data_IF_017761878792
#
_entry.id   IF_017761878792
#
_cell.length_a   1.000
_cell.length_b   1.000
_cell.length_c   1.000
_cell.angle_alpha   90.00
_cell.angle_beta   90.00
_cell.angle_gamma   90.00
#
_symmetry.space_group_name_H-M   'P 1'
#
loop_
_entity.id
_entity.type
_entity.pdbx_description
1 polymer ?
#
# COMPACT_ATOMS: atom_id res chain seq x y z
N UNK A 1 -14.64 -0.31 -19.32
CA UNK A 1 -12.88 -0.25 -19.39
C UNK A 1 -13.64 -1.61 -18.87
N UNK A 2 -12.23 -1.95 -19.51
CA UNK A 2 -12.02 -3.78 -19.49
C UNK A 2 -10.51 -3.69 -18.83
N UNK A 3 -10.68 -3.92 -17.61
CA UNK A 3 -9.24 -4.09 -16.96
C UNK A 3 -8.78 -5.93 -16.83
N UNK A 4 -8.21 -6.30 -17.23
CA UNK A 4 -7.32 -7.21 -17.40
C UNK A 4 -6.43 -7.66 -15.75
N UNK A 5 -6.71 -8.27 -14.82
CA UNK A 5 -6.20 -8.87 -13.84
C UNK A 5 -5.08 -10.21 -13.63
N UNK A 6 -3.86 -10.28 -13.05
CA UNK A 6 -2.75 -10.92 -12.99
C UNK A 6 -2.33 -10.31 -12.11
N UNK A 7 -2.48 -11.28 -10.86
CA UNK A 7 -1.26 -10.62 -9.64
C UNK A 7 -1.13 -11.75 -8.51
N UNK A 8 0.30 -11.92 -8.12
CA UNK A 8 0.83 -11.82 -6.65
C UNK A 8 0.51 -13.23 -6.31
N UNK A 9 1.78 -13.59 -6.47
CA UNK A 9 2.57 -14.89 -6.14
C UNK A 9 1.62 -16.08 -6.96
N UNK A 10 2.27 -16.57 -8.28
CA UNK A 10 1.55 -17.36 -8.92
C UNK A 10 0.10 -17.88 -8.68
N UNK A 11 -0.93 -17.17 -9.35
CA UNK A 11 -2.68 -17.65 -8.74
C UNK A 11 -3.54 -16.18 -8.46
N UNK A 12 -4.70 -16.63 -9.53
CA UNK A 12 -5.71 -15.74 -9.24
C UNK A 12 -6.83 -15.69 -7.89
N UNK A 13 -6.64 -14.23 -6.95
CA UNK A 13 -7.78 -13.95 -5.99
C UNK A 13 -8.96 -13.99 -6.15
N UNK A 14 -9.96 -13.80 -5.56
CA UNK A 14 -11.27 -13.36 -5.89
C UNK A 14 -11.49 -12.19 -5.53
N UNK A 15 -11.97 -11.13 -6.57
CA UNK A 15 -12.24 -9.93 -5.63
C UNK A 15 -13.69 -9.97 -4.62
N UNK A 16 -13.04 -9.60 -3.29
CA UNK A 16 -13.99 -9.66 -1.94
C UNK A 16 -14.99 -8.75 -1.97
N UNK A 17 -14.60 -7.27 -2.53
CA UNK A 17 -15.70 -6.32 -2.48
C UNK A 17 -15.08 -5.07 -3.55
N UNK A 18 -16.52 -4.50 -4.08
CA UNK A 18 -16.54 -3.18 -4.98
C UNK A 18 -16.90 -2.05 -4.80
N UNK A 19 -16.35 -0.93 -4.85
CA UNK A 19 -16.19 0.04 -4.61
C UNK A 19 -16.97 1.07 -5.53
N UNK A 20 -17.68 1.78 -5.31
CA UNK A 20 -17.72 3.18 -6.66
C UNK A 20 -17.86 4.46 -5.64
N UNK A 21 -16.55 5.44 -6.17
CA UNK A 21 -17.21 6.80 -5.37
C UNK A 21 -16.84 7.89 -6.59
N UNK A 22 -17.34 9.41 -5.76
CA UNK A 22 -17.14 10.05 -6.85
C UNK A 22 -16.27 11.44 -6.65
N UNK A 23 -15.27 11.65 -7.62
CA UNK A 23 -14.26 12.87 -7.81
C UNK A 23 -14.55 13.51 -8.61
N UNK A 24 -13.83 15.02 -8.63
CA UNK A 24 -13.72 15.78 -9.26
C UNK A 24 -12.01 16.16 -10.03
N UNK A 25 -10.84 15.23 -8.85
CA UNK A 25 -9.43 15.21 -9.12
C UNK A 25 -9.10 13.66 -9.65
N UNK A 26 -8.33 14.34 -10.78
CA UNK A 26 -7.95 12.28 -11.15
C UNK A 26 -6.47 13.14 -11.26
N UNK A 27 -5.66 11.79 -11.71
CA UNK A 27 -3.90 11.58 -11.82
C UNK A 27 -4.01 11.18 -13.27
N UNK A 28 -3.69 11.67 -14.18
CA UNK A 28 -2.79 10.73 -15.16
C UNK A 28 -1.59 10.79 -15.16
N UNK A 29 -1.60 9.03 -15.45
CA UNK A 29 0.19 8.48 -15.20
C UNK A 29 0.44 8.11 -16.11
N UNK A 30 1.60 8.20 -16.97
CA UNK A 30 2.28 7.66 -18.42
C UNK A 30 3.06 6.92 -17.29
N UNK A 31 3.52 5.89 -17.99
CA UNK A 31 4.82 4.83 -17.71
C UNK A 31 4.86 4.07 -19.23
N UNK A 32 6.41 3.62 -19.47
CA UNK A 32 6.72 2.71 -20.12
C UNK A 32 8.04 1.38 -19.39
N UNK A 33 7.41 0.30 -20.29
CA UNK A 33 8.70 -0.61 -19.89
C UNK A 33 9.78 -0.29 -20.21
N UNK A 34 10.65 -0.42 -19.10
CA UNK A 34 12.22 -0.29 -18.84
C UNK A 34 12.97 -1.45 -20.02
N UNK A 35 13.53 -0.71 -21.00
CA UNK A 35 14.79 -1.83 -21.65
C UNK A 35 15.30 -2.63 -20.76
N UNK A 36 15.31 -3.67 -21.06
CA UNK A 36 16.11 -4.94 -20.56
C UNK A 36 17.42 -4.95 -20.82
N UNK A 37 18.48 -4.13 -20.66
CA UNK A 37 19.73 -4.19 -21.28
C UNK A 37 20.06 -5.61 -21.85
N UNK A 38 19.89 -5.70 -23.24
CA UNK A 38 20.47 -6.90 -24.01
C UNK A 38 22.32 -7.23 -23.79
N UNK A 39 22.24 -8.10 -23.10
CA UNK A 39 23.94 -8.66 -22.99
C UNK A 39 24.24 -8.46 -24.60
N UNK A 40 25.85 -8.26 -24.53
CA UNK A 40 26.66 -7.99 -25.74
C UNK A 40 27.28 -9.34 -26.61
N UNK A 41 25.71 -9.23 -27.37
CA UNK A 41 26.46 -10.72 -28.11
C UNK A 41 25.67 -11.68 -29.41
N UNK A 42 23.91 -10.64 -29.51
CA UNK A 42 23.07 -11.72 -30.35
C UNK A 42 22.42 -10.56 -31.46
N UNK A 43 22.57 -10.93 -32.79
CA UNK A 43 22.50 -10.05 -33.69
C UNK A 43 20.72 -10.02 -33.91
N UNK A 44 20.42 -8.92 -34.51
CA UNK A 44 19.60 -8.10 -34.90
C UNK A 44 18.43 -8.92 -35.84
N UNK A 45 17.10 -9.19 -35.03
CA UNK A 45 15.80 -8.89 -35.85
C UNK A 45 14.68 -7.97 -35.40
N UNK A 46 14.53 -6.98 -36.44
CA UNK A 46 13.80 -5.84 -36.20
C UNK A 46 12.44 -6.57 -35.26
N UNK A 47 12.75 -6.43 -34.28
CA UNK A 47 11.40 -6.44 -33.22
C UNK A 47 11.47 -4.87 -33.30
N UNK A 48 9.56 -5.10 -33.73
CA UNK A 48 8.92 -3.70 -33.52
C UNK A 48 8.94 -3.97 -31.94
N UNK A 49 9.65 -2.92 -31.21
CA UNK A 49 9.35 -2.80 -29.67
C UNK A 49 8.35 -1.89 -29.36
N UNK A 50 7.40 -2.43 -29.48
CA UNK A 50 5.70 -2.31 -29.47
C UNK A 50 5.18 -2.03 -27.99
N UNK A 51 6.04 -0.94 -27.34
CA UNK A 51 5.35 -0.55 -26.02
C UNK A 51 5.94 0.78 -25.82
N UNK A 52 4.65 1.33 -26.57
CA UNK A 52 4.67 3.30 -26.05
C UNK A 52 4.08 3.34 -25.02
N UNK A 53 4.19 4.62 -24.75
CA UNK A 53 3.89 5.18 -23.27
C UNK A 53 2.49 4.97 -22.79
N UNK A 54 2.18 3.86 -21.86
CA UNK A 54 0.89 3.46 -21.63
C UNK A 54 0.46 4.80 -20.16
N UNK A 55 -1.13 5.09 -20.53
CA UNK A 55 -1.53 5.94 -19.29
C UNK A 55 -2.54 5.58 -18.41
N UNK A 56 -2.31 4.91 -17.30
CA UNK A 56 -3.16 4.98 -15.86
C UNK A 56 -4.13 6.29 -15.66
N UNK A 57 -5.40 6.11 -15.43
CA UNK A 57 -6.16 7.36 -14.90
C UNK A 57 -6.48 6.39 -13.86
N UNK A 58 -6.24 7.26 -12.53
CA UNK A 58 -6.65 7.21 -11.17
C UNK A 58 -7.02 8.29 -10.23
N UNK A 59 -7.16 7.94 -8.90
CA UNK A 59 -6.99 9.50 -7.74
C UNK A 59 -5.80 8.88 -7.40
N UNK A 60 -5.35 10.46 -6.99
CA UNK A 60 -4.06 10.53 -5.88
C UNK A 60 -3.20 9.43 -5.40
N UNK A 61 -4.43 9.12 -4.30
CA UNK A 61 -4.61 7.98 -3.69
C UNK A 61 -4.23 6.59 -3.75
N UNK A 62 -3.95 5.98 -4.99
CA UNK A 62 -4.28 4.97 -5.37
C UNK A 62 -2.46 4.62 -5.32
N UNK A 63 -2.07 3.57 -4.52
CA UNK A 63 -0.42 3.43 -4.25
C UNK A 63 0.09 2.33 -5.35
N UNK A 64 1.32 2.75 -6.27
CA UNK A 64 2.07 1.93 -7.08
C UNK A 64 3.65 1.67 -6.41
N UNK A 65 3.56 0.33 -6.41
CA UNK A 65 5.27 0.07 -5.75
C UNK A 65 6.01 0.55 -7.12
N UNK A 66 7.10 1.11 -5.98
CA UNK A 66 8.20 1.77 -6.20
C UNK A 66 9.55 0.94 -6.19
N UNK A 67 9.80 1.02 -7.10
CA UNK A 67 11.33 0.19 -6.95
C UNK A 67 12.76 1.33 -7.06
N UNK A 68 12.05 2.34 -7.30
CA UNK A 68 13.15 3.67 -6.38
C UNK A 68 12.95 3.75 -5.17
N UNK A 69 11.95 3.44 -4.97
CA UNK A 69 11.90 4.21 -2.81
C UNK A 69 11.67 2.77 -2.34
N UNK A 70 11.78 1.76 -2.65
CA UNK A 70 10.68 0.37 -2.48
C UNK A 70 9.98 0.54 -1.49
N UNK A 71 9.21 1.01 -1.35
CA UNK A 71 7.69 1.36 -0.94
C UNK A 71 6.34 1.73 -2.06
N UNK A 72 5.56 1.78 -1.39
CA UNK A 72 4.08 1.58 -1.73
C UNK A 72 4.41 3.72 -1.83
N UNK A 73 4.18 4.11 -3.34
CA UNK A 73 3.80 5.29 -3.68
C UNK A 73 2.35 6.12 -3.68
N UNK A 74 1.86 6.85 -3.52
CA UNK A 74 0.77 7.31 -3.72
C UNK A 74 0.98 7.53 -5.32
N UNK A 75 -0.47 7.54 -5.98
CA UNK A 75 -0.14 8.20 -7.73
C UNK A 75 -0.12 9.45 -7.77
N UNK A 76 -0.46 10.33 -6.78
CA UNK A 76 0.12 11.89 -7.12
C UNK A 76 1.19 12.06 -6.51
N UNK A 77 2.21 11.36 -5.69
CA UNK A 77 3.65 11.83 -5.68
C UNK A 77 4.77 10.83 -6.23
N UNK A 78 4.18 10.02 -6.99
CA UNK A 78 4.79 9.74 -8.32
C UNK A 78 5.56 11.18 -8.97
N UNK A 79 6.81 10.33 -9.45
CA UNK A 79 7.42 11.74 -10.09
C UNK A 79 8.12 11.11 -11.36
N UNK A 80 8.53 11.61 -12.30
CA UNK A 80 9.35 11.33 -13.50
C UNK A 80 10.56 10.46 -13.68
N UNK A 81 10.65 9.51 -13.95
CA UNK A 81 12.10 8.86 -13.66
C UNK A 81 11.76 7.62 -12.83
N UNK A 82 10.99 7.52 -12.04
CA UNK A 82 10.59 6.68 -10.83
C UNK A 82 10.60 4.97 -11.51
N UNK A 83 11.17 4.77 -10.85
CA UNK A 83 10.98 2.90 -11.72
C UNK A 83 9.62 2.20 -10.48
N UNK A 84 9.16 1.38 -11.12
CA UNK A 84 7.67 1.04 -10.71
C UNK A 84 8.08 -0.72 -10.84
N UNK A 85 7.48 -1.64 -10.20
CA UNK A 85 7.59 -2.85 -10.78
C UNK A 85 5.98 -3.56 -11.18
N UNK A 86 6.35 -4.33 -12.38
CA UNK A 86 5.28 -4.84 -13.38
C UNK A 86 5.34 -6.51 -12.63
N UNK A 87 4.48 -6.96 -13.38
CA UNK A 87 4.45 -8.54 -13.50
C UNK A 87 5.54 -8.68 -14.29
N UNK A 88 5.95 -8.45 -14.74
CA UNK A 88 7.32 -9.36 -15.34
C UNK A 88 8.36 -7.80 -15.43
N UNK A 89 9.49 -7.63 -14.49
CA UNK A 89 10.37 -6.72 -14.90
C UNK A 89 9.74 -4.99 -14.31
N UNK A 90 10.17 -4.13 -14.93
CA UNK A 90 10.33 -2.89 -14.32
C UNK A 90 9.59 -1.28 -15.23
N UNK A 91 9.08 -0.85 -14.89
CA UNK A 91 8.64 0.48 -15.73
C UNK A 91 9.21 1.63 -15.23
N UNK A 92 9.55 2.17 -16.25
CA UNK A 92 9.89 3.69 -15.56
C UNK A 92 8.32 4.76 -15.65
N UNK A 93 8.14 5.95 -15.14
CA UNK A 93 7.13 6.76 -14.89
C UNK A 93 7.61 7.93 -16.28
N UNK A 94 6.84 8.19 -17.07
CA UNK A 94 7.66 9.33 -18.16
C UNK A 94 6.25 10.74 -17.72
N UNK A 95 5.28 10.68 -17.41
CA UNK A 95 4.68 12.10 -16.97
C UNK A 95 3.63 11.57 -15.97
N UNK A 96 3.43 12.50 -14.93
CA UNK A 96 2.50 12.72 -13.77
C UNK A 96 1.55 14.07 -14.42
N UNK A 97 0.37 13.92 -14.57
CA UNK A 97 -0.73 15.01 -14.31
C UNK A 97 -1.83 15.11 -13.62
N UNK A 98 -1.89 16.05 -12.59
CA UNK A 98 -3.26 16.21 -12.14
C UNK A 98 -4.29 16.71 -12.98
N UNK A 99 -5.54 16.59 -12.52
CA UNK A 99 -7.00 17.20 -13.98
C UNK A 99 -8.13 17.14 -12.87
N UNK A 100 -8.20 18.34 -12.71
CA UNK A 100 -9.06 18.97 -12.22
C UNK A 100 -10.39 18.53 -13.25
N UNK A 101 -11.48 18.60 -12.73
CA UNK A 101 -12.87 18.28 -13.45
C UNK A 101 -14.17 19.18 -13.17
N UNK A 102 -14.51 19.65 -14.15
CA UNK A 102 -15.79 20.95 -14.04
C UNK A 102 -17.04 20.21 -13.25
N UNK A 103 -17.04 18.77 -13.10
CA UNK A 103 -18.26 17.62 -12.22
C UNK A 103 -17.28 16.87 -12.01
N UNK A 104 -17.86 16.22 -10.54
CA UNK A 104 -17.06 14.82 -10.19
C UNK A 104 -17.52 13.53 -11.06
N UNK A 105 -16.49 12.60 -10.75
CA UNK A 105 -17.00 11.23 -12.04
C UNK A 105 -17.13 10.45 -10.65
N UNK A 106 -17.41 9.20 -11.48
CA UNK A 106 -17.48 7.81 -10.74
C UNK A 106 -16.03 7.24 -11.43
N UNK A 107 -15.68 6.72 -10.31
CA UNK A 107 -14.42 6.03 -10.35
C UNK A 107 -14.64 4.93 -9.47
N UNK A 108 -14.16 3.73 -10.14
CA UNK A 108 -14.18 2.32 -9.09
C UNK A 108 -13.08 2.05 -8.58
N UNK A 109 -13.15 0.82 -7.30
CA UNK A 109 -12.05 0.17 -6.77
C UNK A 109 -12.53 -0.99 -6.40
N UNK A 110 -11.83 -1.81 -6.05
CA UNK A 110 -12.19 -3.16 -5.42
C UNK A 110 -11.42 -3.70 -4.30
N UNK A 111 -11.67 -4.99 -3.77
CA UNK A 111 -10.71 -5.33 -2.72
C UNK A 111 -10.51 -6.84 -3.60
N UNK A 112 -9.07 -7.00 -3.41
CA UNK A 112 -8.42 -8.22 -3.96
C UNK A 112 -8.54 -9.08 -2.57
N UNK A 113 -9.00 -10.22 -2.16
CA UNK A 113 -8.47 -11.03 -1.04
C UNK A 113 -7.40 -11.24 -0.39
N UNK A 114 -6.82 -11.28 0.86
CA UNK A 114 -5.52 -11.85 1.15
C UNK A 114 -4.83 -10.48 1.18
N UNK A 115 -3.91 -10.27 0.08
CA UNK A 115 -2.90 -9.43 -0.14
C UNK A 115 -3.13 -7.57 -0.49
N UNK A 116 -4.86 -7.64 -0.74
CA UNK A 116 -5.10 -6.37 -1.17
C UNK A 116 -4.21 -5.97 -2.24
N UNK A 117 -3.43 -6.63 -2.71
CA UNK A 117 -2.78 -5.67 -4.41
C UNK A 117 -3.10 -6.53 -5.36
N UNK A 118 -3.11 -5.45 -6.51
CA UNK A 118 -3.28 -5.91 -7.64
C UNK A 118 -2.63 -5.44 -9.28
N UNK A 119 -1.85 -6.43 -10.03
CA UNK A 119 -1.60 -5.55 -11.19
C UNK A 119 -2.37 -5.07 -12.33
N UNK A 120 -2.57 -3.22 -12.52
CA UNK A 120 -3.16 -3.10 -13.56
C UNK A 120 -2.55 -2.77 -14.69
N UNK A 121 -3.58 -2.71 -15.66
CA UNK A 121 -3.00 -1.67 -17.04
C UNK A 121 -3.88 -1.21 -17.74
N UNK A 122 -3.77 -0.14 -18.45
CA UNK A 122 -4.79 0.59 -19.28
C UNK A 122 -5.15 -0.55 -20.45
N UNK A 123 -4.40 -1.33 -21.03
CA UNK A 123 -5.48 -2.11 -21.84
C UNK A 123 -4.56 -3.57 -22.29
N UNK A 124 -5.00 -4.63 -23.04
CA UNK A 124 -4.35 -5.98 -23.00
C UNK A 124 -3.42 -5.78 -23.88
N UNK A 125 -2.04 -6.17 -23.50
CA UNK A 125 -0.64 -5.34 -24.11
C UNK A 125 0.11 -4.71 -23.35
N UNK A 126 -0.35 -3.91 -22.70
CA UNK A 126 0.50 -2.56 -21.75
C UNK A 126 0.94 -3.42 -20.84
N UNK A 127 2.11 -2.54 -20.12
CA UNK A 127 2.80 -3.28 -18.97
C UNK A 127 1.79 -3.15 -17.88
N UNK A 128 1.50 -3.92 -16.92
CA UNK A 128 1.37 -4.16 -15.50
C UNK A 128 1.79 -3.44 -14.45
N UNK A 129 1.05 -3.21 -14.14
CA UNK A 129 2.01 -2.23 -12.83
C UNK A 129 1.10 -2.36 -11.69
N UNK A 130 2.26 -2.82 -10.81
CA UNK A 130 1.65 -3.58 -9.19
C UNK A 130 1.34 -2.38 -8.33
N UNK A 131 -0.29 -2.54 -7.52
CA UNK A 131 -0.63 -1.32 -7.10
C UNK A 131 -1.55 -2.18 -6.15
N UNK A 132 -1.82 -1.13 -4.79
CA UNK A 132 -2.75 -1.07 -3.72
C UNK A 132 -4.15 -1.46 -4.01
N UNK A 133 -4.94 -2.12 -3.45
CA UNK A 133 -6.37 -2.35 -3.41
C UNK A 133 -7.11 -2.65 -2.71
N UNK A 134 -7.15 -1.77 -1.56
CA UNK A 134 -8.05 -1.63 -0.18
C UNK A 134 -8.53 -0.93 -0.13
N UNK A 135 -9.99 -0.74 0.16
CA UNK A 135 -10.84 0.02 0.84
C UNK A 135 -11.00 -0.84 2.36
N UNK A 136 -11.19 -0.24 3.76
CA UNK A 136 -11.46 -0.67 4.75
C UNK A 136 -13.02 -0.37 5.30
N UNK A 137 -13.51 -0.77 5.51
CA UNK A 137 -14.93 -0.36 4.97
C UNK A 137 -15.29 0.22 6.93
N UNK A 138 -15.33 0.98 7.79
CA UNK A 138 -15.92 1.26 8.86
C UNK A 138 -17.07 0.58 9.36
N UNK A 139 -17.67 0.47 10.50
CA UNK A 139 -19.28 -0.33 10.87
C UNK A 139 -20.30 1.25 10.96
N UNK A 140 -19.64 2.46 10.76
CA UNK A 140 -20.45 4.03 10.61
C UNK A 140 -20.73 4.04 9.08
N UNK A 141 -20.58 2.98 8.16
CA UNK A 141 -20.49 3.10 6.99
C UNK A 141 -19.48 3.59 5.81
N UNK A 142 -18.67 4.19 7.11
CA UNK A 142 -17.83 5.24 6.18
C UNK A 142 -16.54 4.56 5.65
N UNK A 143 -15.62 4.51 4.54
CA UNK A 143 -14.61 3.81 3.87
C UNK A 143 -13.50 4.75 4.35
N UNK A 144 -12.12 4.07 4.62
CA UNK A 144 -10.80 4.62 4.95
C UNK A 144 -10.51 4.28 3.66
N UNK A 145 -9.82 5.54 3.10
CA UNK A 145 -9.14 5.34 1.66
C UNK A 145 -7.64 5.83 2.03
N UNK A 146 -6.63 5.44 1.37
CA UNK A 146 -5.24 5.92 1.44
C UNK A 146 -3.94 4.83 1.65
N UNK A 147 -2.63 4.73 2.44
CA UNK A 147 -2.13 3.85 2.46
C UNK A 147 -2.56 2.59 3.29
N UNK A 148 -1.66 1.59 2.68
CA UNK A 148 -2.23 0.25 3.90
C UNK A 148 -1.74 0.87 5.20
N UNK A 149 -2.51 0.24 6.39
CA UNK A 149 -1.80 0.19 7.75
C UNK A 149 -0.32 -0.29 7.72
N UNK A 150 0.21 -1.32 6.88
CA UNK A 150 1.19 -1.59 7.22
C UNK A 150 2.46 -0.64 6.67
N UNK A 151 2.14 -0.24 5.53
CA UNK A 151 2.07 1.10 4.87
C UNK A 151 2.63 2.76 6.06
N UNK A 152 1.64 2.69 6.54
CA UNK A 152 1.55 3.68 7.26
C UNK A 152 2.66 3.93 8.80
N UNK A 153 2.71 2.10 9.07
CA UNK A 153 3.43 1.88 10.07
C UNK A 153 5.02 1.70 9.58
N UNK A 154 5.09 1.42 8.13
CA UNK A 154 6.70 1.34 7.69
C UNK A 154 6.86 2.66 7.50
N UNK A 155 6.11 3.68 6.86
CA UNK A 155 6.65 5.16 6.82
C UNK A 155 7.07 5.85 8.28
N UNK A 156 6.37 5.64 9.57
CA UNK A 156 6.23 5.99 11.00
C UNK A 156 7.63 5.20 11.23
N UNK A 157 7.91 3.90 10.82
CA UNK A 157 9.30 3.62 11.79
C UNK A 157 10.16 3.98 10.76
N UNK A 158 10.41 4.35 9.72
CA UNK A 158 11.46 4.99 8.59
C UNK A 158 11.73 6.08 8.79
N UNK A 159 10.59 7.34 9.31
CA UNK A 159 11.34 8.22 9.93
C UNK A 159 12.23 8.83 11.38
N UNK A 160 12.23 7.20 11.87
CA UNK A 160 13.26 7.32 13.17
C UNK A 160 14.34 7.40 13.38
N UNK A 161 14.97 7.40 13.76
CA UNK A 161 16.57 7.24 13.84
C UNK A 161 17.10 5.55 13.55
N UNK A 162 17.96 5.64 12.45
CA UNK A 162 18.46 4.56 11.81
C UNK A 162 18.29 3.39 12.90
N UNK A 163 18.77 3.55 13.98
CA UNK A 163 19.09 2.37 14.94
C UNK A 163 18.09 1.77 15.71
N UNK A 164 17.33 3.18 16.00
CA UNK A 164 15.19 2.78 16.82
C UNK A 164 14.52 2.21 15.23
N UNK A 165 14.51 2.47 14.36
CA UNK A 165 13.76 1.91 12.89
C UNK A 165 14.47 0.51 12.41
N UNK A 166 15.62 0.29 12.33
CA UNK A 166 15.86 -1.29 12.74
C UNK A 166 15.61 -1.89 13.61
N UNK A 167 15.26 -1.64 14.87
CA UNK A 167 14.97 -2.44 16.35
C UNK A 167 13.89 -2.25 16.27
N UNK A 168 12.88 -1.60 16.39
CA UNK A 168 11.50 -1.13 16.56
C UNK A 168 10.75 -1.97 15.24
N UNK A 169 9.29 -2.61 16.27
CA UNK A 169 7.91 -2.82 15.14
C UNK A 169 7.55 -2.15 15.72
N UNK A 170 6.35 -1.36 14.56
CA UNK A 170 5.71 -0.49 14.88
C UNK A 170 4.07 -0.88 14.38
N UNK A 171 3.02 -0.98 15.09
CA UNK A 171 1.70 -1.37 14.40
C UNK A 171 0.81 -0.15 14.73
N UNK A 172 0.16 -0.42 13.01
CA UNK A 172 -1.00 0.54 13.33
C UNK A 172 -2.04 0.05 13.03
N UNK A 173 -3.35 0.73 13.76
CA UNK A 173 -4.76 -0.15 13.60
C UNK A 173 -5.62 1.11 13.48
N UNK A 174 -6.74 0.92 12.88
CA UNK A 174 -7.96 1.60 12.49
C UNK A 174 -8.75 0.80 13.27
N UNK A 175 -9.84 1.94 14.33
CA UNK A 175 -10.61 1.95 15.46
C UNK A 175 -12.24 1.95 14.38
N UNK A 176 -13.27 1.37 14.78
CA UNK A 176 -14.66 1.34 14.47
C UNK A 176 -14.83 3.17 13.83
N UNK A 177 -14.29 3.88 14.67
CA UNK A 177 -14.89 5.30 14.30
C UNK A 177 -14.11 5.86 13.18
N UNK A 178 -13.11 4.94 12.73
CA UNK A 178 -12.32 5.21 11.65
C UNK A 178 -10.91 6.20 12.12
N UNK A 179 -10.79 6.31 13.38
CA UNK A 179 -9.52 6.99 14.03
C UNK A 179 -8.26 6.10 13.66
N UNK A 180 -7.09 6.26 13.48
CA UNK A 180 -5.88 5.64 13.28
C UNK A 180 -4.85 5.31 14.14
N UNK A 181 -4.53 5.10 14.84
CA UNK A 181 -3.95 4.39 15.89
C UNK A 181 -2.29 4.04 15.93
N UNK A 182 -1.25 4.39 16.30
CA UNK A 182 -0.09 3.42 16.57
C UNK A 182 0.89 3.31 17.92
N UNK A 183 1.28 2.37 17.93
CA UNK A 183 2.33 1.62 18.75
C UNK A 183 3.10 1.10 18.29
N UNK A 184 4.27 1.25 19.08
CA UNK A 184 5.01 0.64 19.07
C UNK A 184 5.84 -0.62 20.48
N UNK A 185 6.55 -1.31 19.65
CA UNK A 185 7.40 -2.61 20.40
C UNK A 185 8.61 -1.92 21.29
N UNK A 186 8.64 -0.34 21.27
CA UNK A 186 9.20 0.50 22.44
C UNK A 186 8.60 1.59 21.94
N UNK A 187 9.12 2.78 22.67
CA UNK A 187 8.60 4.08 22.72
C UNK A 187 8.90 4.74 21.29
N UNK A 188 8.14 5.48 20.89
CA UNK A 188 8.51 6.09 19.59
C UNK A 188 9.09 7.24 19.65
N UNK A 189 10.64 7.58 19.09
CA UNK A 189 11.72 8.56 19.04
C UNK A 189 10.65 9.92 18.29
N UNK A 190 11.45 11.01 18.38
CA UNK A 190 10.93 12.35 17.80
C UNK A 190 10.53 12.28 16.56
N UNK A 191 11.12 11.48 15.67
CA UNK A 191 10.85 11.69 14.23
C UNK A 191 9.85 10.41 13.82
N UNK A 192 9.74 9.41 14.72
CA UNK A 192 8.69 9.02 14.49
C UNK A 192 7.46 9.33 14.82
N UNK A 193 7.40 10.10 15.97
CA UNK A 193 6.19 11.10 16.58
C UNK A 193 6.00 12.04 15.96
N UNK A 194 6.73 12.60 15.11
CA UNK A 194 6.55 13.71 14.01
C UNK A 194 5.64 13.08 12.92
N UNK A 195 6.40 11.82 12.31
CA UNK A 195 5.69 11.39 10.98
C UNK A 195 3.98 10.38 11.53
N UNK A 196 3.87 9.95 12.74
CA UNK A 196 2.55 9.88 13.37
C UNK A 196 1.75 11.05 13.72
N UNK A 197 2.44 12.22 13.61
CA UNK A 197 1.26 13.17 13.73
C UNK A 197 1.18 14.10 12.44
N UNK A 198 1.89 13.90 11.58
CA UNK A 198 1.34 14.27 10.17
C UNK A 198 0.32 13.54 9.52
N UNK A 199 0.80 11.95 9.76
CA UNK A 199 -0.32 11.12 9.35
C UNK A 199 -1.65 11.16 9.65
N UNK A 200 -1.90 12.07 10.80
CA UNK A 200 -3.44 12.01 11.56
C UNK A 200 -3.81 10.79 12.82
N UNK A 201 -2.42 9.88 13.02
CA UNK A 201 -2.40 8.57 13.44
C UNK A 201 -2.23 9.06 15.28
N UNK A 202 -3.25 8.43 15.85
CA UNK A 202 -2.96 8.98 17.35
C UNK A 202 -2.24 7.54 18.31
N UNK A 203 -1.17 8.29 18.79
CA UNK A 203 -0.06 7.51 19.34
C UNK A 203 -0.70 7.00 20.73
N UNK A 204 -0.71 5.63 20.66
CA UNK A 204 -0.66 4.66 22.37
C UNK A 204 0.48 4.80 23.02
N UNK A 205 0.67 4.84 24.33
CA UNK A 205 1.78 3.89 24.93
C UNK A 205 2.30 3.15 24.88
N UNK A 206 3.20 2.91 24.67
CA UNK A 206 4.54 2.02 24.62
C UNK A 206 4.23 0.72 26.12
N UNK A 207 3.53 0.20 26.06
CA UNK A 207 3.68 -1.13 27.29
C UNK A 207 4.99 -1.57 27.24
N UNK A 208 5.63 -2.08 28.65
CA UNK A 208 6.85 -2.76 28.81
C UNK A 208 6.57 -4.02 28.86
N UNK A 209 6.84 -5.04 28.39
CA UNK A 209 6.98 -6.50 27.68
C UNK A 209 6.03 -6.91 26.73
N UNK A 210 5.50 -5.96 26.20
CA UNK A 210 3.98 -6.14 25.07
C UNK A 210 4.56 -5.90 23.87
N UNK A 211 4.61 -6.11 22.38
CA UNK A 211 4.70 -6.07 21.37
C UNK A 211 3.47 -5.04 20.59
N UNK A 212 4.03 -4.41 20.06
CA UNK A 212 3.33 -3.09 19.07
C UNK A 212 1.71 -3.23 19.23
N UNK A 213 1.41 -4.67 18.83
CA UNK A 213 0.32 -5.20 18.32
C UNK A 213 -0.35 -5.15 19.77
N UNK A 214 -0.02 -6.01 20.81
CA UNK A 214 -0.75 -5.94 22.35
C UNK A 214 -1.05 -4.81 22.77
N UNK A 215 -0.11 -3.52 22.42
CA UNK A 215 -0.39 -2.17 23.32
C UNK A 215 -1.48 -1.79 22.64
N UNK A 216 -1.91 -2.03 21.35
CA UNK A 216 -2.93 -1.10 20.49
C UNK A 216 -4.25 -1.93 20.74
N UNK A 217 -4.06 -3.21 20.92
CA UNK A 217 -5.75 -4.50 21.60
C UNK A 217 -5.76 -3.48 22.67
N UNK A 218 -4.92 -3.56 23.81
CA UNK A 218 -5.11 -2.94 25.23
C UNK A 218 -5.76 -1.91 25.29
N UNK A 219 -5.44 -1.20 24.45
CA UNK A 219 -5.66 0.57 24.79
C UNK A 219 -6.94 0.78 23.19
N UNK A 220 -6.96 0.21 22.51
CA UNK A 220 -8.13 0.64 21.82
C UNK A 220 -9.10 -0.65 21.56
N UNK A 221 -10.27 -0.35 22.54
CA UNK A 221 -11.40 -1.33 22.57
C UNK A 221 -11.99 -1.95 21.41
N UNK A 222 -12.00 -0.95 20.43
CA UNK A 222 -12.67 -1.21 19.25
C UNK A 222 -11.88 -0.96 17.64
N UNK A 223 -10.76 -1.87 18.35
CA UNK A 223 -9.61 -1.95 16.79
C UNK A 223 -10.47 -3.22 15.81
N UNK A 224 -10.22 -2.41 14.46
CA UNK A 224 -10.77 -3.52 13.69
C UNK A 224 -9.86 -4.19 12.88
N UNK A 225 -8.78 -2.96 12.61
CA UNK A 225 -7.48 -3.58 11.65
C UNK A 225 -6.22 -3.40 12.05
N UNK A 226 -5.66 -4.27 12.13
CA UNK A 226 -3.76 -4.01 12.30
C UNK A 226 -3.13 -3.82 10.86
N UNK A 227 -1.93 -3.45 11.10
CA UNK A 227 -1.02 -3.46 9.95
C UNK A 227 0.07 -3.44 10.56
N UNK A 228 1.55 -4.37 10.90
CA UNK A 228 2.88 -4.08 11.30
C UNK A 228 3.80 -3.87 10.42
N UNK A 229 4.86 -2.92 10.91
CA UNK A 229 5.99 -2.70 10.28
C UNK A 229 7.10 -3.63 10.22
N UNK A 230 8.01 -4.28 9.62
CA UNK A 230 9.36 -4.99 9.95
C UNK A 230 8.98 -6.23 9.36
N UNK A 231 8.02 -6.71 10.68
CA UNK A 231 7.28 -8.54 10.74
C UNK A 231 5.90 -8.29 10.44
N UNK A 232 5.77 -9.45 10.49
CA UNK A 232 3.88 -9.94 10.68
C UNK A 232 4.09 -10.35 12.01
N UNK A 233 2.94 -10.05 12.80
CA UNK A 233 2.42 -10.56 13.88
C UNK A 233 3.25 -11.82 14.10
N UNK A 234 3.83 -12.17 15.66
CA UNK A 234 4.39 -13.13 15.95
C UNK A 234 3.59 -14.31 16.40
N UNK A 235 4.16 -15.51 16.23
CA UNK A 235 3.33 -16.54 16.30
C UNK A 235 3.40 -17.59 17.96
N UNK A 236 3.09 -18.98 17.77
CA UNK A 236 2.94 -19.56 19.57
C UNK A 236 4.38 -19.25 19.75
N UNK A 237 5.67 -19.70 19.05
CA UNK A 237 6.67 -19.49 19.50
C UNK A 237 7.56 -18.21 20.44
N UNK A 238 6.20 -17.27 20.48
CA UNK A 238 6.55 -15.47 21.36
C UNK A 238 5.40 -15.33 21.74
N UNK A 239 5.19 -14.23 22.05
CA UNK A 239 3.61 -13.69 22.40
C UNK A 239 2.80 -13.96 21.74
N UNK A 240 2.37 -14.93 20.57
CA UNK A 240 1.28 -15.02 19.56
C UNK A 240 0.35 -14.11 19.15
N UNK A 241 1.12 -12.95 18.90
CA UNK A 241 0.22 -11.90 18.91
C UNK A 241 -0.96 -12.33 17.44
N UNK A 242 -0.64 -12.65 16.32
CA UNK A 242 -1.42 -13.63 15.74
C UNK A 242 -2.06 -14.28 15.77
N UNK A 243 -2.42 -15.15 16.81
CA UNK A 243 -3.67 -16.09 17.62
C UNK A 243 -4.63 -14.86 18.23
N UNK A 244 -3.70 -14.51 18.55
CA UNK A 244 -4.33 -12.86 19.81
C UNK A 244 -5.68 -11.90 18.59
N UNK A 245 -4.67 -11.32 17.20
CA UNK A 245 -5.48 -10.71 16.84
C UNK A 245 -6.33 -11.59 16.32
N UNK A 246 -6.69 -12.87 15.72
CA UNK A 246 -7.21 -13.56 15.03
C UNK A 246 -8.73 -13.80 16.28
N UNK A 247 -8.33 -14.32 17.32
CA UNK A 247 -9.45 -14.65 18.64
C UNK A 247 -10.36 -13.59 19.02
N UNK A 248 -9.82 -11.81 18.47
CA UNK A 248 -10.44 -10.61 18.61
C UNK A 248 -11.13 -10.39 17.54
N UNK A 249 -10.99 -11.03 16.30
CA UNK A 249 -11.62 -10.55 14.65
C UNK A 249 -11.06 -9.13 14.73
N UNK A 250 -9.73 -9.18 15.10
CA UNK A 250 -8.92 -8.15 14.14
C UNK A 250 -8.42 -8.26 13.13
N UNK A 251 -8.85 -7.91 11.88
CA UNK A 251 -7.99 -8.52 11.01
C UNK A 251 -6.53 -7.81 10.44
N UNK A 252 -5.15 -8.38 10.25
CA UNK A 252 -4.36 -8.55 9.65
C UNK A 252 -4.42 -7.66 8.46
N UNK A 253 -3.55 -6.76 8.23
CA UNK A 253 -4.28 -5.73 6.45
C UNK A 253 -2.44 -6.01 5.88
N UNK A 254 -1.29 -6.67 6.58
CA UNK A 254 -0.17 -6.84 5.40
C UNK A 254 -0.36 -7.10 4.50
N UNK A 255 0.45 -7.38 3.75
CA UNK A 255 1.00 -8.18 2.56
C UNK A 255 1.80 -9.18 3.12
N UNK A 256 1.01 -10.50 2.39
CA UNK A 256 2.23 -11.65 3.04
C UNK A 256 2.42 -12.05 1.66
#
# INVERSE_FOLDING_TARGET
MKCALQISEPGFRPVVKTYVRETDVLIHFSHRREAHSRAQGEKGGDAEDGDGPATLIGTSEHPFWSLTRNHWVNMGELEVGERLRLDNGSAIVTGVKEKVLAAPVKVNNFQVADHHTCFASPAKGDPFVWVHNANYSLPNGKTYEGKSLHEIADEIRSAGHKIAASRRTIAVGLDQQGQLWVASSNTLDKGMKAAAARLGVRQVPSLKGLHAEESLIRQVSDLMFVGTSKRLPCGPGEHNCQSLLDSLKIALTNPR
#
